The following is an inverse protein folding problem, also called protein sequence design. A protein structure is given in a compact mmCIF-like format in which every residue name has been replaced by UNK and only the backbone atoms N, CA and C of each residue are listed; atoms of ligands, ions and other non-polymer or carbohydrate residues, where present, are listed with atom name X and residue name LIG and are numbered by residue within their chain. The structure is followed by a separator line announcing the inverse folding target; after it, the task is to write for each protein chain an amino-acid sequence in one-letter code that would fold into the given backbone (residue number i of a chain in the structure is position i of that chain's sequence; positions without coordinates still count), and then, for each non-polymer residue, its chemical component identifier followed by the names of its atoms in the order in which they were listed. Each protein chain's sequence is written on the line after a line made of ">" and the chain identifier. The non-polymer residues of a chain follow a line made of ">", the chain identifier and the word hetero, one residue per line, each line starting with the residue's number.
data_IF_532432130075
#
_entry.id   IF_532432130075
#
_cell.length_a   1.000
_cell.length_b   1.000
_cell.length_c   1.000
_cell.angle_alpha   90.00
_cell.angle_beta   90.00
_cell.angle_gamma   90.00
#
_symmetry.space_group_name_H-M   'P 1'
#
loop_
_entity.id
_entity.type
_entity.pdbx_description
1 polymer ?
#
# COMPACT_ATOMS: atom_id res chain seq x y z
N UNK A 1 -39.33 -6.16 21.23
CA UNK A 1 -37.71 -5.39 22.24
C UNK A 1 -38.36 -4.43 23.41
N UNK A 2 -38.36 -5.29 24.52
CA UNK A 2 -38.97 -4.25 25.91
C UNK A 2 -37.51 -2.85 26.24
N UNK A 3 -38.21 -1.74 25.75
CA UNK A 3 -37.19 -0.96 26.47
C UNK A 3 -37.84 -0.81 27.71
N UNK A 4 -36.79 -1.17 28.87
CA UNK A 4 -36.53 -0.96 30.10
C UNK A 4 -36.09 0.52 30.66
N UNK A 5 -37.40 1.03 30.91
CA UNK A 5 -36.89 2.43 31.32
C UNK A 5 -36.87 2.34 32.70
N UNK A 6 -35.84 1.70 32.57
CA UNK A 6 -34.71 1.35 34.39
C UNK A 6 -33.85 3.10 34.75
N UNK A 7 -33.37 2.91 35.62
CA UNK A 7 -32.27 3.83 36.09
C UNK A 7 -30.95 3.01 35.23
N UNK A 8 -30.62 4.27 34.54
CA UNK A 8 -29.46 4.04 33.28
C UNK A 8 -28.04 3.64 34.25
N UNK A 9 -27.44 2.82 34.42
CA UNK A 9 -26.01 2.21 35.26
C UNK A 9 -24.95 2.03 34.10
N UNK A 10 -24.36 3.57 34.04
CA UNK A 10 -23.11 2.59 32.56
C UNK A 10 -21.94 2.25 33.44
N UNK A 11 -21.86 2.12 34.85
CA UNK A 11 -20.45 0.99 35.12
C UNK A 11 -21.32 -0.73 34.86
N UNK A 12 -22.61 -0.42 35.55
CA UNK A 12 -23.13 -1.83 35.27
C UNK A 12 -23.40 -2.11 33.58
N UNK A 13 -23.86 -1.45 32.90
CA UNK A 13 -23.63 -1.91 31.52
C UNK A 13 -22.27 -2.18 30.73
N UNK A 14 -21.30 -1.85 31.82
CA UNK A 14 -20.22 -2.14 30.97
C UNK A 14 -19.31 -3.20 31.89
N UNK A 15 -19.55 -3.47 32.98
CA UNK A 15 -19.06 -4.65 33.73
C UNK A 15 -19.91 -5.94 33.47
N UNK A 16 -20.78 -5.90 33.72
CA UNK A 16 -22.01 -7.08 33.48
C UNK A 16 -22.10 -7.26 31.96
N UNK A 17 -22.80 -8.52 31.60
CA UNK A 17 -23.00 -9.31 30.36
C UNK A 17 -24.53 -8.55 30.06
N UNK A 18 -25.28 -7.71 30.29
CA UNK A 18 -26.48 -7.73 30.06
C UNK A 18 -26.99 -6.46 29.53
N UNK A 19 -26.04 -5.56 28.69
CA UNK A 19 -25.99 -4.53 27.80
C UNK A 19 -25.34 -4.53 26.40
N UNK A 20 -24.68 -6.27 26.19
CA UNK A 20 -24.40 -6.76 25.26
C UNK A 20 -24.82 -7.11 23.77
N UNK A 21 -24.30 -6.42 22.44
CA UNK A 21 -25.02 -6.89 21.43
C UNK A 21 -24.33 -7.49 21.05
N UNK A 22 -24.66 -8.55 20.01
CA UNK A 22 -23.72 -9.77 20.00
C UNK A 22 -24.34 -9.90 17.90
N UNK A 23 -22.96 -9.76 17.09
CA UNK A 23 -22.94 -9.87 16.06
C UNK A 23 -22.57 -11.11 15.25
N UNK A 24 -23.39 -12.18 14.64
CA UNK A 24 -23.04 -13.38 14.12
C UNK A 24 -22.38 -13.52 13.01
N UNK A 25 -21.44 -13.72 12.43
CA UNK A 25 -20.78 -14.14 10.92
C UNK A 25 -21.29 -15.66 10.56
N UNK A 26 -22.16 -15.91 10.06
CA UNK A 26 -22.17 -17.58 9.83
C UNK A 26 -23.74 -18.14 10.12
N UNK A 27 -23.50 -19.58 9.92
CA UNK A 27 -25.12 -20.29 10.25
C UNK A 27 -24.96 -20.56 11.98
N UNK A 28 -24.00 -20.26 12.70
CA UNK A 28 -24.20 -21.08 14.26
C UNK A 28 -24.23 -19.66 15.29
N UNK A 29 -25.51 -19.64 16.16
CA UNK A 29 -25.40 -18.83 17.50
C UNK A 29 -24.34 -18.88 18.01
N UNK A 30 -23.73 -19.92 18.42
CA UNK A 30 -22.91 -20.84 19.53
C UNK A 30 -21.46 -20.14 19.05
N UNK A 31 -21.54 -19.63 18.28
CA UNK A 31 -19.98 -19.21 17.87
C UNK A 31 -20.05 -17.52 17.61
N UNK A 32 -20.26 -16.56 18.17
CA UNK A 32 -20.49 -15.07 18.22
C UNK A 32 -18.88 -14.52 17.34
N UNK A 33 -19.01 -14.25 15.97
CA UNK A 33 -17.87 -14.02 15.67
C UNK A 33 -17.15 -12.23 16.35
N UNK A 34 -18.39 -11.76 16.41
CA UNK A 34 -18.61 -9.77 16.91
C UNK A 34 -19.41 -10.05 18.04
N UNK A 35 -18.93 -9.26 19.26
CA UNK A 35 -19.50 -8.46 20.49
C UNK A 35 -18.96 -7.20 20.13
N UNK A 36 -19.82 -6.37 21.25
CA UNK A 36 -19.62 -5.21 21.65
C UNK A 36 -20.82 -5.10 22.86
N UNK A 37 -20.38 -3.92 23.69
CA UNK A 37 -21.30 -3.69 24.47
C UNK A 37 -20.67 -1.43 24.32
N UNK A 38 -22.25 -1.30 24.79
CA UNK A 38 -22.29 0.23 24.44
C UNK A 38 -23.00 0.55 25.67
N UNK A 39 -22.03 1.36 26.44
CA UNK A 39 -22.90 2.23 27.69
C UNK A 39 -23.75 3.43 27.52
N UNK A 40 -24.57 3.77 28.34
CA UNK A 40 -25.40 5.17 28.13
C UNK A 40 -24.38 6.63 28.06
N UNK A 41 -23.29 6.46 28.70
CA UNK A 41 -21.93 7.35 28.63
C UNK A 41 -21.08 7.42 27.50
N UNK A 42 -21.67 6.78 26.49
CA UNK A 42 -20.48 6.31 24.92
C UNK A 42 -21.65 7.61 24.46
N UNK A 43 -20.35 8.68 23.68
CA UNK A 43 -20.73 9.46 22.64
C UNK A 43 -21.13 8.94 21.61
N UNK A 44 -22.70 9.59 21.20
CA UNK A 44 -23.30 9.18 19.80
C UNK A 44 -22.03 9.38 18.54
N UNK A 45 -21.50 10.16 18.53
CA UNK A 45 -20.85 10.09 17.56
C UNK A 45 -19.73 8.71 17.64
N UNK A 46 -19.41 8.49 18.75
CA UNK A 46 -18.58 7.15 18.81
C UNK A 46 -19.59 5.63 18.35
N UNK A 47 -20.33 6.22 18.85
CA UNK A 47 -21.74 4.92 18.17
C UNK A 47 -21.98 4.92 16.58
N UNK A 48 -21.70 6.36 16.36
CA UNK A 48 -22.42 6.34 14.62
C UNK A 48 -21.49 5.75 13.93
N UNK A 49 -19.84 6.09 14.19
CA UNK A 49 -18.83 5.84 13.20
C UNK A 49 -18.42 4.19 13.78
N UNK A 50 -18.60 3.89 15.00
CA UNK A 50 -18.87 2.21 14.51
C UNK A 50 -19.66 1.62 14.02
N UNK A 51 -21.03 1.86 13.57
CA UNK A 51 -21.97 1.67 12.88
C UNK A 51 -21.54 1.68 11.46
N UNK A 52 -21.35 2.91 11.08
CA UNK A 52 -20.85 3.55 9.96
C UNK A 52 -19.81 2.01 9.39
N UNK A 53 -18.69 1.89 10.16
CA UNK A 53 -18.07 1.00 9.96
C UNK A 53 -17.82 -0.05 9.71
N UNK A 54 -18.90 -1.06 10.50
CA UNK A 54 -19.65 -2.28 10.56
C UNK A 54 -20.38 -1.89 9.42
N UNK A 55 -21.14 -1.19 9.24
CA UNK A 55 -22.30 -1.60 8.11
C UNK A 55 -21.60 -1.15 6.53
N UNK A 56 -20.29 -0.59 7.08
CA UNK A 56 -19.66 -0.20 5.39
C UNK A 56 -18.97 -1.53 4.82
N UNK A 57 -19.71 -2.07 3.36
CA UNK A 57 -19.42 -3.23 2.62
C UNK A 57 -18.09 -3.37 2.15
N UNK A 58 -17.67 -2.19 2.13
CA UNK A 58 -16.26 -2.09 1.61
C UNK A 58 -14.81 -3.25 2.13
N UNK A 59 -14.22 -3.95 1.36
CA UNK A 59 -13.22 -4.21 1.20
C UNK A 59 -12.46 -4.15 2.25
N UNK A 60 -12.46 -4.65 3.53
CA UNK A 60 -10.87 -3.74 4.72
C UNK A 60 -9.94 -4.64 4.17
N UNK A 61 -8.77 -3.57 4.16
CA UNK A 61 -7.35 -4.11 3.86
C UNK A 61 -6.91 -5.13 5.18
N UNK A 62 -6.17 -6.40 5.18
CA UNK A 62 -5.90 -7.05 6.48
C UNK A 62 -4.39 -7.09 5.80
N UNK A 63 -3.66 -7.77 6.98
CA UNK A 63 -2.64 -8.34 7.06
C UNK A 63 -2.92 -9.87 6.25
N UNK A 64 -2.28 -10.75 5.36
CA UNK A 64 -2.83 -12.33 5.13
C UNK A 64 -2.09 -13.14 6.54
N UNK A 65 -1.21 -12.94 6.88
CA UNK A 65 -0.58 -13.57 8.05
C UNK A 65 -0.65 -13.66 9.47
N UNK A 66 -1.33 -12.46 9.46
CA UNK A 66 -2.35 -12.24 10.69
C UNK A 66 -3.44 -12.42 10.59
N UNK A 67 -4.08 -13.07 9.80
CA UNK A 67 -5.72 -13.93 9.56
C UNK A 67 -5.93 -14.92 10.42
N UNK A 68 -6.58 -14.97 11.50
CA UNK A 68 -6.42 -15.88 12.53
C UNK A 68 -7.58 -17.13 11.47
N UNK A 69 -6.83 -18.21 12.24
CA UNK A 69 -7.28 -19.51 11.76
C UNK A 69 -9.23 -19.38 11.24
N UNK A 70 -9.32 -18.84 13.06
CA UNK A 70 -11.03 -19.38 12.53
C UNK A 70 -12.13 -18.50 11.98
N UNK A 71 -10.90 -17.59 10.99
CA UNK A 71 -11.94 -16.65 9.53
C UNK A 71 -11.72 -17.64 8.41
N UNK A 72 -10.59 -18.28 8.65
CA UNK A 72 -10.11 -19.72 7.49
C UNK A 72 -11.07 -20.11 7.11
N UNK A 73 -11.79 -19.50 5.65
CA UNK A 73 -12.79 -20.33 4.89
C UNK A 73 -13.98 -19.37 4.99
N UNK A 74 -14.19 -18.48 5.81
CA UNK A 74 -15.31 -17.73 5.90
C UNK A 74 -14.99 -16.14 5.11
N UNK A 75 -13.95 -15.67 5.20
CA UNK A 75 -13.46 -14.56 4.33
C UNK A 75 -12.66 -14.73 3.10
N UNK A 76 -12.85 -13.63 1.92
CA UNK A 76 -12.45 -13.97 1.03
C UNK A 76 -11.38 -12.65 0.95
N UNK A 77 -9.90 -12.91 0.67
CA UNK A 77 -9.36 -12.26 1.17
C UNK A 77 -8.85 -11.92 -0.58
N UNK A 78 -9.39 -10.85 -0.93
CA UNK A 78 -8.70 -10.73 -2.37
C UNK A 78 -7.04 -9.70 -2.09
N UNK A 79 -5.79 -9.85 -2.86
CA UNK A 79 -4.47 -9.25 -2.81
C UNK A 79 -5.15 -7.93 -3.07
N UNK A 80 -4.29 -7.18 -2.99
CA UNK A 80 -4.28 -5.57 -2.74
C UNK A 80 -3.39 -5.40 -3.52
N UNK A 81 -3.22 -5.24 -5.35
CA UNK A 81 -2.47 -5.15 -6.15
C UNK A 81 -1.91 -3.97 -6.28
N UNK A 82 -0.22 -3.68 -5.79
CA UNK A 82 0.19 -2.40 -6.02
C UNK A 82 0.40 -1.62 -7.52
N UNK A 83 0.12 -0.38 -7.52
CA UNK A 83 0.07 0.03 -9.03
C UNK A 83 0.35 -0.13 -9.57
N UNK A 84 0.48 -0.91 -11.07
CA UNK A 84 1.54 -1.34 -11.63
C UNK A 84 2.98 -0.07 -12.11
N UNK A 85 3.72 -0.17 -12.72
CA UNK A 85 5.04 0.75 -13.09
C UNK A 85 4.32 1.35 -14.05
N UNK A 86 4.54 3.42 -14.16
CA UNK A 86 3.92 3.75 -14.71
C UNK A 86 4.23 3.57 -15.88
N UNK A 87 3.39 4.15 -16.74
CA UNK A 87 3.66 3.59 -18.34
C UNK A 87 4.67 4.92 -18.70
N UNK A 88 5.60 3.94 -19.42
CA UNK A 88 6.79 5.04 -20.24
C UNK A 88 6.13 6.21 -20.35
N UNK A 89 7.07 7.60 -20.38
CA UNK A 89 6.69 8.37 -20.81
C UNK A 89 7.14 8.41 -21.93
N UNK A 90 7.17 9.73 -22.93
CA UNK A 90 7.46 9.87 -24.53
C UNK A 90 9.22 10.21 -24.05
N UNK A 91 9.68 10.61 -22.86
CA UNK A 91 10.85 10.99 -22.84
C UNK A 91 11.93 9.58 -22.51
N UNK A 92 11.23 8.50 -21.57
CA UNK A 92 12.21 7.65 -21.42
C UNK A 92 12.13 6.20 -22.65
N UNK A 93 11.46 6.33 -23.42
CA UNK A 93 11.41 5.75 -25.16
C UNK A 93 12.01 6.34 -25.69
N UNK A 94 12.53 8.01 -25.74
CA UNK A 94 13.56 8.81 -26.21
C UNK A 94 14.72 8.40 -26.21
N UNK A 95 14.88 8.10 -24.25
CA UNK A 95 16.26 7.46 -23.56
C UNK A 95 16.60 6.04 -24.81
N UNK A 96 15.32 5.29 -24.57
CA UNK A 96 15.63 3.82 -24.71
C UNK A 96 15.93 3.67 -26.09
N UNK A 97 15.28 4.34 -27.21
CA UNK A 97 15.37 4.72 -28.51
C UNK A 97 16.69 5.13 -28.58
N UNK A 98 17.67 6.33 -27.90
CA UNK A 98 18.84 6.80 -28.01
C UNK A 98 20.22 6.02 -27.74
N UNK A 99 19.89 4.79 -26.76
CA UNK A 99 20.59 3.94 -25.92
C UNK A 99 20.71 2.98 -26.98
N UNK A 100 20.20 2.62 -28.04
CA UNK A 100 19.67 1.65 -28.79
C UNK A 100 20.71 1.83 -30.17
N UNK A 101 21.05 3.21 -30.33
CA UNK A 101 21.73 3.93 -31.34
C UNK A 101 22.85 3.14 -31.70
N UNK A 102 23.42 2.36 -32.61
CA UNK A 102 25.17 2.00 -32.48
C UNK A 102 25.84 3.01 -32.42
N UNK A 103 26.69 2.85 -31.52
CA UNK A 103 28.07 3.86 -31.77
C UNK A 103 28.55 4.77 -32.79
N UNK A 104 27.94 5.72 -33.07
CA UNK A 104 28.51 6.55 -34.41
C UNK A 104 30.13 5.74 -34.66
N UNK A 105 30.98 5.36 -35.56
CA UNK A 105 32.34 5.46 -35.57
C UNK A 105 32.82 6.67 -35.42
N UNK A 106 33.97 7.14 -34.57
CA UNK A 106 34.19 8.23 -34.66
C UNK A 106 34.89 8.56 -36.07
N UNK A 107 34.43 10.19 -36.66
CA UNK A 107 34.67 10.58 -37.87
C UNK A 107 36.27 10.48 -38.00
N UNK A 108 36.73 10.17 -39.03
CA UNK A 108 38.29 10.08 -39.27
C UNK A 108 39.03 11.75 -39.05
N UNK A 109 39.96 11.98 -37.49
CA UNK A 109 40.08 12.98 -37.43
C UNK A 109 41.04 13.08 -38.45
N UNK A 110 41.24 14.47 -39.69
CA UNK A 110 42.11 14.73 -40.87
C UNK A 110 43.44 15.32 -39.75
N UNK A 111 44.44 15.29 -39.67
CA UNK A 111 45.58 15.27 -38.58
C UNK A 111 45.66 17.12 -39.73
N UNK A 112 45.67 18.33 -38.51
CA UNK A 112 45.74 19.60 -38.93
C UNK A 112 47.46 19.60 -39.11
N UNK A 113 47.75 19.93 -40.28
CA UNK A 113 49.06 20.11 -40.77
C UNK A 113 49.55 21.21 -39.24
N UNK A 114 50.49 20.07 -38.63
CA UNK A 114 51.36 20.62 -37.73
C UNK A 114 53.08 21.44 -38.76
N UNK A 115 53.19 22.60 -38.81
CA UNK A 115 54.68 23.17 -38.84
C UNK A 115 55.35 23.25 -37.79
N UNK A 116 56.16 21.87 -37.64
CA UNK A 116 57.39 21.30 -37.17
C UNK A 116 58.22 21.74 -37.71
N UNK A 117 59.31 22.41 -37.89
CA UNK A 117 60.62 22.81 -38.37
C UNK A 117 61.27 21.26 -37.95
N UNK A 118 62.17 20.90 -38.79
CA UNK A 118 63.52 19.79 -38.69
C UNK A 118 64.52 20.68 -37.90
N UNK A 119 64.69 19.69 -37.04
CA UNK A 119 66.16 20.32 -36.37
C UNK A 119 67.18 19.73 -36.71
N UNK A 120 68.30 20.67 -37.01
CA UNK A 120 69.11 20.88 -37.26
C UNK A 120 69.94 19.41 -37.21
N UNK A 121 70.72 18.87 -38.30
CA UNK A 121 71.44 17.52 -37.98
C UNK A 121 73.02 18.21 -37.55
N UNK A 122 73.32 17.43 -36.53
CA UNK A 122 74.90 17.72 -36.10
C UNK A 122 75.95 17.20 -37.15
N UNK A 123 76.66 18.47 -37.41
CA UNK A 123 77.55 18.34 -38.05
C UNK A 123 78.88 16.89 -37.71
N UNK A 124 79.54 16.54 -38.44
CA UNK A 124 80.23 15.54 -38.18
C UNK A 124 81.71 15.73 -37.68
N UNK A 125 82.18 15.30 -36.26
CA UNK A 125 83.23 15.18 -35.34
C UNK A 125 84.12 14.38 -36.08
N UNK A 126 85.27 15.25 -36.67
CA UNK A 126 86.50 14.03 -36.78
C UNK A 126 86.97 13.28 -36.09
#
# INVERSE_FOLDING_TARGET
>A
MEFTTGDLDPEAELTTRDARWQLWAGKSIDRPVWYATASTDIPVALLTAVTECVADPAPLPRWREETFSYIKGMAQLTPILPPGPPAPTPLDVQRAVASRRPAALPAPSVPRWSTASRPALPGPRR
#
